data_IF_625699054158
#
_entry.id   IF_625699054158
#
_cell.length_a   1.000
_cell.length_b   1.000
_cell.length_c   1.000
_cell.angle_alpha   90.00
_cell.angle_beta   90.00
_cell.angle_gamma   90.00
#
_symmetry.space_group_name_H-M   'P 1'
#
loop_
_entity.id
_entity.type
_entity.pdbx_description
1 polymer ?
#
# COMPACT_ATOMS: atom_id res chain seq x y z
N UNK A 1 1.19 1.07 8.13
CA UNK A 1 -0.33 1.56 7.59
C UNK A 1 -0.12 2.94 7.03
N UNK A 2 0.75 3.90 7.57
CA UNK A 2 0.34 5.36 7.83
C UNK A 2 0.31 6.05 6.18
N UNK A 3 1.37 5.09 5.89
CA UNK A 3 1.28 5.56 4.05
C UNK A 3 -0.21 5.70 3.54
N UNK A 4 -1.17 4.99 4.01
CA UNK A 4 -2.68 5.06 3.82
C UNK A 4 -3.09 3.51 3.14
N UNK A 5 -2.34 2.17 3.89
CA UNK A 5 -2.72 0.86 3.32
C UNK A 5 -3.85 0.69 3.77
N UNK A 6 -4.32 0.32 3.15
CA UNK A 6 -6.26 -0.31 3.61
C UNK A 6 -6.18 -2.25 3.55
N UNK A 7 -5.30 -2.73 3.35
CA UNK A 7 -5.20 -4.00 3.10
C UNK A 7 -3.94 -4.28 3.27
N UNK A 8 -3.61 -5.65 4.63
CA UNK A 8 -2.58 -5.59 5.16
C UNK A 8 -2.45 -6.85 4.83
N UNK A 9 -1.00 -7.83 4.15
CA UNK A 9 -1.29 -9.60 4.45
C UNK A 9 0.27 -9.51 3.60
N UNK A 10 0.64 -11.37 3.00
CA UNK A 10 1.36 -11.55 2.10
C UNK A 10 1.51 -12.21 1.83
N UNK A 11 2.58 -12.48 0.47
CA UNK A 11 2.66 -13.17 -0.62
C UNK A 11 3.46 -14.73 -0.67
N UNK A 12 4.28 -15.16 -1.33
CA UNK A 12 4.44 -16.55 -1.30
C UNK A 12 5.57 -16.69 -0.15
N UNK A 13 5.44 -17.48 0.99
CA UNK A 13 6.44 -17.48 2.17
C UNK A 13 5.49 -16.86 3.80
N UNK A 14 4.35 -16.58 3.37
CA UNK A 14 3.34 -15.88 4.21
C UNK A 14 2.79 -17.19 5.34
N UNK A 15 3.07 -17.99 6.83
CA UNK A 15 2.26 -18.31 7.36
C UNK A 15 1.44 -17.86 7.99
N UNK A 16 0.41 -18.74 8.97
CA UNK A 16 -0.59 -18.47 9.76
C UNK A 16 0.36 -17.86 10.67
N UNK A 17 1.54 -17.97 11.24
CA UNK A 17 1.94 -17.30 12.18
C UNK A 17 2.41 -15.82 12.01
N UNK A 18 2.86 -15.84 10.94
CA UNK A 18 3.19 -14.04 10.19
C UNK A 18 1.67 -13.49 10.10
N UNK A 19 0.48 -13.64 9.39
CA UNK A 19 -0.67 -13.14 9.87
C UNK A 19 -1.01 -12.59 11.01
N UNK A 20 -1.07 -13.65 12.22
CA UNK A 20 -1.21 -13.18 13.63
C UNK A 20 -0.26 -12.69 14.07
N UNK A 21 1.38 -12.05 14.36
CA UNK A 21 1.67 -11.46 14.78
C UNK A 21 1.35 -9.66 13.55
N UNK A 22 0.91 -9.80 12.39
CA UNK A 22 0.72 -8.95 11.46
C UNK A 22 -0.56 -8.36 12.09
N UNK A 23 -1.89 -9.09 12.52
CA UNK A 23 -3.08 -9.12 12.93
C UNK A 23 -2.57 -8.21 14.48
N UNK A 24 -1.98 -8.63 15.35
CA UNK A 24 -1.32 -8.20 16.48
C UNK A 24 -0.81 -6.71 16.43
N UNK A 25 0.34 -6.43 15.90
CA UNK A 25 0.33 -5.36 15.48
C UNK A 25 -0.46 -4.30 14.99
N UNK A 26 -1.04 -4.57 14.16
CA UNK A 26 -2.00 -3.57 14.07
C UNK A 26 -3.12 -3.15 14.55
N UNK A 27 -3.27 -4.42 15.41
CA UNK A 27 -4.17 -3.58 16.95
C UNK A 27 -3.77 -2.70 17.63
N UNK A 28 -2.52 -2.99 18.03
CA UNK A 28 -1.55 -1.98 18.98
C UNK A 28 -1.63 -0.78 18.23
N UNK A 29 -1.48 -0.15 16.63
CA UNK A 29 -1.19 0.35 16.02
C UNK A 29 -1.69 1.59 16.25
N UNK A 30 -1.16 2.78 16.81
CA UNK A 30 -1.42 4.21 16.57
C UNK A 30 -1.49 5.12 15.47
N UNK A 31 -2.29 5.48 14.86
CA UNK A 31 -2.43 6.02 13.61
C UNK A 31 -1.54 7.36 13.30
N UNK A 32 -0.24 7.53 12.70
CA UNK A 32 0.32 8.62 12.66
C UNK A 32 -0.04 9.12 11.81
N UNK A 33 0.38 10.92 11.03
CA UNK A 33 0.00 11.15 9.94
C UNK A 33 0.87 10.68 8.84
N UNK A 34 0.40 11.15 8.04
CA UNK A 34 0.26 10.24 6.66
C UNK A 34 1.46 11.08 5.98
N UNK A 35 2.59 10.53 5.56
CA UNK A 35 3.86 10.89 4.97
C UNK A 35 3.71 11.90 3.64
N UNK A 36 4.54 12.83 3.81
CA UNK A 36 4.57 13.34 2.37
C UNK A 36 5.58 12.91 1.16
N UNK A 37 5.46 13.50 -0.17
CA UNK A 37 6.63 12.79 -1.29
C UNK A 37 8.00 12.88 -0.67
N UNK A 38 8.06 14.11 -0.12
CA UNK A 38 9.72 14.29 0.36
C UNK A 38 10.33 13.74 1.30
N UNK A 39 9.34 13.26 2.35
CA UNK A 39 9.59 12.39 3.51
C UNK A 39 10.05 10.72 2.78
N UNK A 40 8.96 10.48 2.08
CA UNK A 40 9.35 9.05 1.45
C UNK A 40 10.51 9.06 0.39
N UNK A 41 10.83 10.21 -0.08
CA UNK A 41 12.49 10.01 -1.02
C UNK A 41 13.21 10.20 0.08
N UNK A 42 13.53 11.31 1.06
CA UNK A 42 14.76 11.47 1.83
C UNK A 42 15.31 9.84 2.42
N UNK A 43 13.62 9.45 3.23
CA UNK A 43 13.63 7.59 3.58
C UNK A 43 14.45 6.53 3.18
N UNK A 44 13.37 6.73 2.20
CA UNK A 44 13.45 5.19 1.33
C UNK A 44 14.30 5.42 0.17
N UNK A 45 14.19 6.70 -0.82
CA UNK A 45 14.84 7.23 -2.22
C UNK A 45 13.83 7.72 -3.08
N UNK A 46 14.36 7.96 -4.10
CA UNK A 46 13.65 8.38 -5.42
C UNK A 46 12.45 7.42 -5.61
N UNK A 47 11.41 8.15 -6.20
CA UNK A 47 10.12 6.92 -6.51
C UNK A 47 10.32 6.94 -7.95
N UNK A 48 10.40 5.00 -7.97
CA UNK A 48 10.75 4.63 -9.45
C UNK A 48 9.56 4.77 -10.72
N UNK A 49 7.99 4.76 -10.44
CA UNK A 49 6.79 5.09 -10.48
C UNK A 49 6.07 6.45 -10.63
N UNK A 50 5.28 7.10 -11.65
CA UNK A 50 4.47 8.22 -11.21
C UNK A 50 3.62 8.08 -9.95
N UNK A 51 3.81 9.73 -9.64
CA UNK A 51 3.31 9.92 -8.57
C UNK A 51 1.93 9.56 -8.80
N UNK A 52 0.71 9.51 -7.99
CA UNK A 52 -0.43 9.36 -8.00
C UNK A 52 -1.52 10.76 -8.09
N UNK A 53 -0.98 11.44 -8.30
CA UNK A 53 -1.09 13.20 -8.81
C UNK A 53 -0.56 13.46 -10.23
N UNK A 54 0.43 12.76 -10.72
CA UNK A 54 1.12 13.02 -11.66
C UNK A 54 0.42 12.05 -12.93
N UNK A 55 -1.00 11.53 -12.64
CA UNK A 55 -1.92 10.86 -13.51
C UNK A 55 -2.71 11.91 -14.39
N UNK A 56 -2.65 11.83 -15.81
CA UNK A 56 -3.50 12.35 -16.76
C UNK A 56 -4.86 12.30 -16.44
N UNK A 57 -5.74 13.46 -16.22
CA UNK A 57 -7.29 13.01 -16.21
C UNK A 57 -7.93 12.34 -17.69
N UNK A 58 -7.89 10.87 -17.78
CA UNK A 58 -7.62 10.32 -18.77
C UNK A 58 -7.09 8.65 -19.04
N UNK A 59 -6.23 8.49 -18.29
CA UNK A 59 -5.45 7.36 -17.48
C UNK A 59 -6.90 6.19 -17.31
N UNK A 60 -7.97 6.23 -18.22
CA UNK A 60 -9.11 5.19 -17.59
C UNK A 60 -8.55 3.98 -16.68
N UNK A 61 -9.30 3.84 -15.58
CA UNK A 61 -9.31 2.86 -14.85
C UNK A 61 -9.55 1.28 -15.75
N UNK A 62 -8.30 0.77 -16.10
CA UNK A 62 -8.00 -0.82 -16.55
C UNK A 62 -9.09 -2.14 -16.24
N UNK A 63 -10.38 -1.92 -17.31
CA UNK A 63 -11.55 -2.79 -17.24
C UNK A 63 -10.83 -4.02 -16.81
N UNK A 64 -11.67 -3.90 -15.32
CA UNK A 64 -11.59 -5.58 -15.26
C UNK A 64 -12.32 -6.72 -15.80
N UNK A 65 -11.54 -7.21 -16.45
CA UNK A 65 -12.26 -8.34 -17.57
C UNK A 65 -12.59 -9.36 -15.97
N UNK A 66 -14.02 -9.07 -15.61
CA UNK A 66 -14.73 -10.07 -14.91
C UNK A 66 -15.10 -11.72 -16.17
N UNK A 67 -13.93 -12.30 -16.19
CA UNK A 67 -14.61 -13.49 -16.36
C UNK A 67 -15.22 -14.17 -15.19
N UNK A 68 -16.98 -14.29 -14.86
CA UNK A 68 -17.13 -14.83 -13.99
C UNK A 68 -17.85 -16.10 -14.72
N UNK A 69 -17.36 -17.62 -14.28
CA UNK A 69 -17.97 -18.32 -14.47
C UNK A 69 -18.27 -18.83 -13.44
#
# INVERSE_FOLDING_TARGET
VDAGAKIVGGCCGTSFAHLAAMRKALDGHTKAERPTIETIVERIGPMRNKTASAAEPGEGRRERRRSRA
#
